data_IF_700960998182
#
_entry.id   IF_700960998182
#
_cell.length_a   1.000
_cell.length_b   1.000
_cell.length_c   1.000
_cell.angle_alpha   90.00
_cell.angle_beta   90.00
_cell.angle_gamma   90.00
#
_symmetry.space_group_name_H-M   'P 1'
#
loop_
_entity.id
_entity.type
_entity.pdbx_description
1 polymer ?
#
# COMPACT_ATOMS: atom_id res chain seq x y z
N UNK A 1 -25.90 17.44 12.99
CA UNK A 1 -24.46 17.97 13.11
C UNK A 1 -23.42 16.85 11.89
N UNK A 2 -22.67 17.85 11.24
CA UNK A 2 -22.69 17.17 9.48
C UNK A 2 -20.76 16.96 10.35
N UNK A 3 -20.47 15.48 10.57
CA UNK A 3 -19.61 14.99 10.13
C UNK A 3 -19.63 14.53 8.55
N UNK A 4 -19.04 15.85 8.16
CA UNK A 4 -18.40 15.09 6.90
C UNK A 4 -17.12 14.67 6.58
N UNK A 5 -17.07 13.13 6.48
CA UNK A 5 -15.94 12.17 6.56
C UNK A 5 -14.45 12.89 5.91
N UNK A 6 -13.97 12.80 6.86
CA UNK A 6 -12.47 13.52 6.34
C UNK A 6 -11.72 12.04 5.27
N UNK A 7 -12.21 12.38 4.11
CA UNK A 7 -11.82 11.14 2.83
C UNK A 7 -10.18 11.97 3.12
N UNK A 8 -9.55 10.67 3.31
CA UNK A 8 -7.91 10.80 3.79
C UNK A 8 -7.48 11.68 2.46
N UNK A 9 -7.00 12.88 2.75
CA UNK A 9 -6.42 14.21 1.41
C UNK A 9 -5.52 13.93 0.99
N UNK A 10 -4.69 12.49 1.07
CA UNK A 10 -3.40 11.99 0.40
C UNK A 10 -3.36 10.31 0.24
N UNK A 11 -3.20 10.32 -0.66
CA UNK A 11 -2.50 8.75 -1.23
C UNK A 11 -1.78 8.50 -1.21
N UNK A 12 -1.02 7.39 -0.08
CA UNK A 12 0.56 7.36 -0.22
C UNK A 12 0.83 6.27 -1.08
N UNK A 13 2.28 6.99 -1.69
CA UNK A 13 3.13 6.14 -2.49
C UNK A 13 3.58 4.68 -2.77
N UNK A 14 3.33 4.16 -1.23
CA UNK A 14 4.15 3.02 -1.09
C UNK A 14 5.62 3.31 -0.79
N UNK A 15 6.35 4.24 -1.29
CA UNK A 15 7.87 4.58 -1.12
C UNK A 15 8.04 5.52 0.03
N UNK A 16 8.24 5.29 1.13
CA UNK A 16 8.69 5.43 2.46
C UNK A 16 8.95 6.81 2.34
N UNK A 17 10.19 6.89 1.11
CA UNK A 17 11.12 8.58 1.45
C UNK A 17 10.59 9.18 0.65
N UNK A 18 9.77 8.60 -0.17
CA UNK A 18 8.62 9.93 -1.46
C UNK A 18 7.89 10.22 -0.32
N UNK A 19 6.97 9.51 0.08
CA UNK A 19 5.85 10.16 1.15
C UNK A 19 5.80 10.97 1.82
N UNK A 20 7.71 10.56 2.90
CA UNK A 20 7.80 11.13 3.80
C UNK A 20 8.48 13.15 3.18
N UNK A 21 8.91 12.88 1.63
CA UNK A 21 9.51 14.40 0.88
C UNK A 21 7.66 14.88 0.67
N UNK A 22 6.62 13.87 0.54
CA UNK A 22 5.37 14.48 0.44
C UNK A 22 4.57 15.25 1.37
N UNK A 23 4.76 14.86 2.48
CA UNK A 23 4.81 15.25 4.18
C UNK A 23 3.19 14.56 4.17
N UNK A 24 3.06 12.74 3.75
CA UNK A 24 2.00 11.65 3.74
C UNK A 24 1.66 11.21 2.63
N UNK A 25 2.48 11.17 1.06
CA UNK A 25 2.07 10.98 0.11
C UNK A 25 1.27 11.75 -1.41
N UNK A 26 0.59 11.82 -2.04
CA UNK A 26 -0.09 12.53 -3.43
C UNK A 26 -1.62 13.33 -3.00
N UNK A 27 -1.29 14.05 -2.94
CA UNK A 27 -2.85 14.89 -2.77
C UNK A 27 -3.71 14.58 -3.50
N UNK A 28 -5.37 13.73 -3.56
CA UNK A 28 -6.70 13.89 -4.17
C UNK A 28 -6.65 14.58 -5.03
N UNK A 29 -7.42 14.10 -5.61
CA UNK A 29 -7.89 15.64 -7.11
C UNK A 29 -6.48 16.34 -7.59
N UNK A 30 -5.48 15.99 -7.59
CA UNK A 30 -4.57 16.51 -8.36
C UNK A 30 -3.73 16.14 -8.98
N UNK A 31 -3.32 16.68 -10.66
CA UNK A 31 -1.98 15.68 -11.08
C UNK A 31 -0.94 15.78 -10.93
N UNK A 32 -0.32 14.99 -11.12
CA UNK A 32 1.10 15.02 -10.84
C UNK A 32 1.89 14.33 -12.02
N UNK A 33 2.89 15.18 -12.45
CA UNK A 33 3.71 14.76 -13.61
C UNK A 33 5.30 14.02 -13.24
N UNK A 34 5.56 12.96 -13.78
CA UNK A 34 6.77 12.53 -12.90
C UNK A 34 7.66 12.45 -14.06
N UNK A 35 8.94 13.27 -14.13
CA UNK A 35 9.60 13.85 -15.06
C UNK A 35 11.29 13.25 -14.77
N UNK A 36 12.28 12.47 -15.97
CA UNK A 36 13.33 12.28 -15.43
C UNK A 36 13.96 11.82 -17.05
N UNK A 37 15.31 11.58 -16.97
CA UNK A 37 15.98 10.82 -18.32
C UNK A 37 15.42 9.39 -18.72
N UNK A 38 15.19 8.93 -19.38
CA UNK A 38 14.88 7.39 -19.78
C UNK A 38 16.03 6.58 -19.02
N UNK A 39 15.43 5.38 -18.15
CA UNK A 39 15.87 4.62 -17.31
C UNK A 39 15.98 4.93 -16.04
N UNK A 40 15.61 5.97 -15.25
CA UNK A 40 15.49 6.35 -14.42
C UNK A 40 14.14 5.93 -13.39
N UNK A 41 13.81 4.93 -13.77
CA UNK A 41 12.32 4.33 -13.11
C UNK A 41 11.19 5.48 -12.90
N UNK A 42 10.98 5.87 -13.40
CA UNK A 42 9.52 7.01 -13.51
C UNK A 42 8.13 5.34 -13.88
N UNK A 43 8.51 4.54 -14.81
CA UNK A 43 7.62 3.63 -14.27
C UNK A 43 7.47 2.69 -13.46
N UNK A 44 8.74 2.61 -12.91
CA UNK A 44 8.99 1.66 -11.54
C UNK A 44 7.68 2.49 -10.43
N UNK A 45 7.73 3.78 -10.30
CA UNK A 45 7.57 4.70 -9.51
C UNK A 45 5.74 4.44 -9.64
N UNK A 46 5.30 4.84 -10.69
CA UNK A 46 3.75 4.41 -11.13
C UNK A 46 3.20 3.25 -10.54
N UNK A 47 4.22 2.44 -11.11
CA UNK A 47 3.72 0.79 -10.55
C UNK A 47 3.57 0.63 -9.43
N UNK A 48 4.87 1.16 -8.33
CA UNK A 48 4.33 0.94 -6.87
C UNK A 48 3.40 1.79 -6.45
N UNK A 49 2.88 2.92 -6.85
CA UNK A 49 2.00 3.34 -5.78
C UNK A 49 0.58 3.13 -7.01
N UNK A 50 0.64 1.80 -7.85
CA UNK A 50 -0.48 1.39 -8.28
C UNK A 50 -0.63 0.41 -7.56
N UNK A 51 0.72 -0.50 -6.93
CA UNK A 51 0.51 -1.70 -6.58
C UNK A 51 0.04 -1.67 -4.77
N UNK A 52 0.64 -0.44 -4.43
CA UNK A 52 0.30 -0.15 -3.20
C UNK A 52 -0.94 0.35 -3.13
N UNK A 53 -1.80 1.05 -3.94
CA UNK A 53 -3.12 0.95 -4.14
C UNK A 53 -4.59 -0.16 -4.04
N UNK A 54 -3.47 -0.72 -4.78
CA UNK A 54 -4.19 -2.64 -4.78
C UNK A 54 -4.01 -3.32 -3.59
N UNK A 55 -3.18 -3.23 -3.00
CA UNK A 55 -2.91 -4.00 -1.68
C UNK A 55 -3.90 -3.80 -0.72
N UNK A 56 -4.06 -2.06 -0.47
CA UNK A 56 -4.67 -1.17 0.59
C UNK A 56 -6.08 -1.55 0.40
N UNK A 57 -6.66 -1.82 -1.14
CA UNK A 57 -7.81 -1.86 -1.73
C UNK A 57 -8.33 -3.14 -1.18
N UNK A 58 -7.60 -4.28 -1.36
CA UNK A 58 -7.63 -5.20 -0.90
C UNK A 58 -8.27 -5.92 0.14
N UNK A 59 -7.14 -5.64 0.99
CA UNK A 59 -7.31 -5.83 2.14
C UNK A 59 -8.79 -5.35 3.10
N UNK A 60 -8.67 -3.87 2.89
CA UNK A 60 -10.22 -3.36 3.09
C UNK A 60 -11.43 -3.94 2.70
N UNK A 61 -11.57 -4.51 0.94
CA UNK A 61 -12.75 -5.47 0.83
C UNK A 61 -12.53 -6.98 1.70
N UNK A 62 -11.79 -7.45 1.63
CA UNK A 62 -11.84 -8.37 2.72
C UNK A 62 -12.32 -8.06 4.10
N UNK A 63 -12.02 -7.04 4.80
CA UNK A 63 -12.00 -6.85 5.53
C UNK A 63 -13.64 -6.33 5.95
N UNK A 64 -14.10 -5.59 4.95
CA UNK A 64 -15.73 -5.43 4.95
C UNK A 64 -16.27 -6.52 4.61
N UNK A 65 -15.86 -7.35 3.42
CA UNK A 65 -16.65 -8.74 3.64
C UNK A 65 -16.76 -10.26 4.91
N UNK A 66 -15.79 -9.31 5.35
CA UNK A 66 -15.87 -10.31 6.82
C UNK A 66 -16.58 -9.46 7.82
N UNK A 67 -16.56 -8.60 7.87
CA UNK A 67 -17.81 -7.47 8.68
C UNK A 67 -18.70 -7.79 8.80
N UNK A 68 -19.24 -7.89 7.32
CA UNK A 68 -21.07 -8.21 6.41
C UNK A 68 -21.70 -6.52 6.98
N UNK A 69 -22.97 -6.97 6.73
CA UNK A 69 -24.11 -5.86 6.52
C UNK A 69 -23.58 -4.57 7.80
N UNK A 70 -23.60 -4.66 8.86
CA UNK A 70 -23.87 -4.05 10.10
C UNK A 70 -22.43 -3.77 10.47
N UNK A 71 -21.61 -2.95 9.82
CA UNK A 71 -20.72 -1.96 9.65
C UNK A 71 -20.80 -0.79 10.28
N UNK A 72 -19.80 -0.63 11.68
CA UNK A 72 -18.97 0.62 11.94
C UNK A 72 -17.65 0.00 11.77
N UNK A 73 -16.76 1.21 13.01
CA UNK A 73 -15.80 1.46 12.51
C UNK A 73 -15.07 0.63 13.80
N UNK A 74 -15.34 0.29 14.66
CA UNK A 74 -15.02 -0.72 15.53
C UNK A 74 -14.73 -2.05 15.18
N UNK A 75 -15.87 -2.48 14.64
CA UNK A 75 -16.10 -4.22 14.21
C UNK A 75 -14.82 -4.30 12.92
N UNK A 76 -14.72 -3.39 12.11
CA UNK A 76 -14.23 -3.12 11.01
C UNK A 76 -12.23 -3.06 11.84
N UNK A 77 -12.45 -2.53 12.52
CA UNK A 77 -10.80 -2.31 13.49
C UNK A 77 -10.47 -3.44 13.87
N UNK A 78 -11.32 -4.46 14.57
CA UNK A 78 -11.72 -5.52 14.78
C UNK A 78 -11.64 -6.66 14.20
N UNK A 79 -11.96 -6.97 13.01
CA UNK A 79 -11.66 -7.87 11.94
C UNK A 79 -10.66 -7.88 11.03
N UNK A 80 -10.24 -6.62 11.09
CA UNK A 80 -8.47 -5.98 10.90
C UNK A 80 -7.47 -6.42 11.42
N UNK A 81 -7.42 -6.47 13.21
CA UNK A 81 -6.55 -6.62 13.83
C UNK A 81 -6.26 -7.89 14.42
N UNK A 82 -8.12 -8.92 13.90
CA UNK A 82 -7.94 -10.72 13.93
C UNK A 82 -7.32 -11.24 12.45
N UNK A 83 -7.41 -10.04 11.17
CA UNK A 83 -6.72 -11.02 10.29
C UNK A 83 -5.63 -11.25 10.23
N UNK A 84 -5.31 -12.88 10.29
CA UNK A 84 -3.86 -13.57 10.09
C UNK A 84 -3.87 -14.25 8.62
N UNK A 85 -2.68 -14.34 8.17
CA UNK A 85 -2.39 -14.91 6.95
C UNK A 85 -3.24 -14.94 5.84
N UNK A 86 -3.71 -13.03 5.58
CA UNK A 86 -4.47 -13.07 4.15
C UNK A 86 -3.54 -13.20 3.19
N UNK A 87 -3.54 -14.03 2.22
CA UNK A 87 -2.95 -14.36 0.93
C UNK A 87 -3.78 -13.28 0.22
N UNK A 88 -2.95 -12.32 -1.19
CA UNK A 88 -3.35 -11.60 -1.76
C UNK A 88 -2.93 -12.15 -3.03
N UNK A 89 -1.63 -13.40 -3.34
CA UNK A 89 -0.82 -13.79 -4.46
C UNK A 89 0.50 -13.09 -4.35
N UNK A 90 0.68 -12.35 -3.35
CA UNK A 90 2.06 -11.40 -3.15
C UNK A 90 3.25 -12.17 -2.67
N UNK A 91 3.37 -13.75 -2.24
CA UNK A 91 4.45 -14.35 -1.82
C UNK A 91 4.85 -14.23 -0.42
N UNK A 92 4.14 -12.94 0.43
CA UNK A 92 3.85 -13.03 1.42
C UNK A 92 2.35 -12.92 1.96
N UNK A 93 1.99 -13.27 2.65
CA UNK A 93 0.99 -13.27 3.64
C UNK A 93 0.87 -12.00 4.64
N UNK A 94 -0.60 -11.55 4.25
CA UNK A 94 -0.43 -10.41 4.99
C UNK A 94 -1.39 -11.00 6.45
N UNK A 95 -0.69 -9.65 7.53
CA UNK A 95 -0.74 -10.06 8.73
C UNK A 95 -1.22 -8.77 9.64
N UNK A 96 -2.13 -8.56 10.51
CA UNK A 96 -2.60 -7.58 11.28
C UNK A 96 -2.76 -8.26 12.46
N UNK A 97 -2.26 -6.96 13.75
CA UNK A 97 -2.90 -7.38 15.47
C UNK A 97 -2.73 -6.15 15.80
N UNK A 98 -3.48 -6.78 17.15
CA UNK A 98 -3.43 -5.04 18.10
C UNK A 98 -2.15 -3.95 18.56
N UNK A 99 -1.24 -5.26 18.36
CA UNK A 99 0.30 -4.44 18.54
C UNK A 99 0.66 -3.97 17.31
N UNK A 100 0.35 -4.72 16.35
CA UNK A 100 1.07 -4.90 14.83
C UNK A 100 0.35 -4.56 13.70
N UNK A 101 0.08 -3.04 13.18
CA UNK A 101 -0.83 -2.42 12.61
C UNK A 101 0.03 -2.14 10.96
N UNK A 102 1.43 -2.90 11.15
CA UNK A 102 1.83 -3.21 9.44
C UNK A 102 1.92 -4.91 9.42
N UNK A 103 1.07 -4.88 7.94
CA UNK A 103 0.71 -5.58 7.72
C UNK A 103 1.69 -6.89 6.67
N UNK A 104 2.74 -6.13 6.58
CA UNK A 104 3.86 -6.73 6.36
C UNK A 104 5.40 -5.88 6.27
N UNK A 105 6.35 -7.13 6.16
CA UNK A 105 7.48 -6.38 7.18
C UNK A 105 8.64 -6.66 5.25
N UNK A 106 7.95 -7.74 4.25
CA UNK A 106 9.10 -8.31 3.14
C UNK A 106 8.96 -6.83 2.72
N UNK A 107 10.61 -7.36 2.33
CA UNK A 107 10.71 -6.15 1.30
C UNK A 107 11.71 -6.62 0.00
N UNK A 108 11.11 -6.64 -0.84
CA UNK A 108 11.00 -6.88 -2.37
C UNK A 108 11.74 -6.19 -3.08
N UNK A 109 13.56 -6.74 -2.98
CA UNK A 109 15.01 -6.06 -3.40
C UNK A 109 14.43 -6.27 -4.93
N UNK A 110 14.75 -5.88 -5.62
CA UNK A 110 14.97 -5.46 -7.19
C UNK A 110 16.76 -4.42 -7.89
N UNK A 111 17.00 -5.51 -8.69
CA UNK A 111 17.84 -4.81 -9.45
C UNK A 111 17.92 -5.14 -10.90
N UNK A 112 18.69 -4.01 -11.48
CA UNK A 112 18.75 -4.48 -13.10
C UNK A 112 20.17 -4.24 -13.11
N UNK A 113 20.63 -5.78 -13.50
CA UNK A 113 22.24 -6.09 -14.08
C UNK A 113 22.76 -5.04 -14.97
N UNK A 114 24.09 -5.19 -15.13
CA UNK A 114 24.68 -4.36 -16.30
C UNK A 114 24.42 -4.21 -17.57
N UNK A 115 23.76 -5.54 -17.92
CA UNK A 115 22.98 -6.14 -19.06
C UNK A 115 21.81 -5.67 -19.26
N UNK A 116 21.44 -4.72 -18.16
CA UNK A 116 19.85 -3.78 -18.16
C UNK A 116 18.68 -5.50 -17.78
N UNK A 117 19.04 -6.41 -17.26
CA UNK A 117 17.90 -7.25 -17.24
C UNK A 117 17.90 -7.04 -15.43
N UNK A 118 16.15 -7.32 -15.48
CA UNK A 118 15.84 -7.23 -13.82
C UNK A 118 16.08 -8.46 -13.31
N UNK A 119 16.46 -8.17 -12.09
CA UNK A 119 16.90 -9.28 -11.28
C UNK A 119 16.18 -9.03 -9.65
N UNK A 120 15.37 -10.02 -9.24
CA UNK A 120 14.29 -9.98 -8.16
C UNK A 120 15.45 -10.76 -6.95
N UNK A 121 15.91 -10.18 -5.93
CA UNK A 121 16.50 -11.09 -4.52
C UNK A 121 15.59 -10.08 -3.41
N UNK A 122 15.70 -11.35 -2.48
CA UNK A 122 15.06 -11.26 -0.63
C UNK A 122 16.20 -10.24 0.01
N UNK A 123 15.68 -9.07 0.79
CA UNK A 123 16.24 -8.71 1.91
C UNK A 123 15.94 -9.29 2.90
N UNK A 124 16.86 -9.71 3.53
CA UNK A 124 16.37 -10.34 4.99
C UNK A 124 16.34 -9.14 6.23
#
# INVERSE_FOLDING_TARGET
>A
MNSAQTVASKAKSGIWGLDNILSGGFSRGHLFLVEGAPGTGKTTVALQFLLEGYVAANVLIQALKRTGPQLDTEKLIDVLENTRNLDLGLGAPLTFGRAEHQASHKIWGTAIDDSGKYQSFELE
#
